data_IF_000977709619
#
_entry.id   IF_000977709619
#
_cell.length_a   1.000
_cell.length_b   1.000
_cell.length_c   1.000
_cell.angle_alpha   90.00
_cell.angle_beta   90.00
_cell.angle_gamma   90.00
#
_symmetry.space_group_name_H-M   'P 1'
#
loop_
_entity.id
_entity.type
_entity.pdbx_description
1 polymer ?
#
# COMPACT_ATOMS: atom_id res chain seq x y z
N UNK A 1 2.27 -5.43 -27.66
CA UNK A 1 1.21 -6.63 -27.40
C UNK A 1 2.05 -7.11 -26.19
N UNK A 2 3.39 -7.64 -26.01
CA UNK A 2 4.13 -8.51 -25.37
C UNK A 2 4.02 -7.76 -24.06
N UNK A 3 4.25 -6.25 -24.26
CA UNK A 3 5.09 -5.31 -23.40
C UNK A 3 3.58 -5.36 -22.26
N UNK A 4 2.14 -5.64 -22.95
CA UNK A 4 1.16 -4.91 -21.86
C UNK A 4 0.89 -6.08 -21.13
N UNK A 5 1.23 -7.55 -21.86
CA UNK A 5 0.66 -8.43 -21.00
C UNK A 5 1.98 -8.64 -19.79
N UNK A 6 2.95 -8.08 -20.22
CA UNK A 6 4.04 -8.32 -19.39
C UNK A 6 4.16 -7.14 -18.40
N UNK A 7 3.51 -6.03 -18.17
CA UNK A 7 2.77 -5.50 -17.23
C UNK A 7 1.51 -5.48 -16.24
N UNK A 8 1.13 -6.34 -17.09
CA UNK A 8 -0.45 -7.37 -16.34
C UNK A 8 0.50 -7.60 -14.83
N UNK A 9 1.21 -9.06 -15.33
CA UNK A 9 1.62 -10.01 -14.76
C UNK A 9 2.88 -9.03 -13.55
N UNK A 10 3.16 -8.03 -14.28
CA UNK A 10 4.32 -7.64 -12.82
C UNK A 10 4.10 -7.20 -11.68
N UNK A 11 2.74 -6.83 -11.31
CA UNK A 11 1.51 -6.89 -9.97
C UNK A 11 2.32 -8.22 -9.37
N UNK A 12 2.12 -9.15 -10.19
CA UNK A 12 2.49 -10.46 -9.25
C UNK A 12 3.72 -11.24 -9.38
N UNK A 13 4.94 -10.56 -9.89
CA UNK A 13 5.59 -11.31 -10.20
C UNK A 13 6.89 -9.99 -9.25
N UNK A 14 6.94 -8.88 -9.31
CA UNK A 14 7.18 -7.63 -8.66
C UNK A 14 7.20 -7.93 -7.31
N UNK A 15 8.12 -8.22 -5.94
CA UNK A 15 8.00 -7.78 -5.24
C UNK A 15 7.53 -6.55 -4.28
N UNK A 16 7.91 -5.56 -5.30
CA UNK A 16 7.60 -4.04 -4.92
C UNK A 16 6.50 -3.98 -4.94
N UNK A 17 5.43 -4.69 -5.53
CA UNK A 17 3.67 -4.68 -5.82
C UNK A 17 3.32 -5.31 -4.85
N UNK A 18 2.55 -5.08 -3.91
CA UNK A 18 1.38 -5.71 -2.91
C UNK A 18 0.70 -6.92 -3.12
N UNK A 19 0.40 -7.06 -4.51
CA UNK A 19 0.24 -8.86 -4.28
C UNK A 19 1.17 -9.51 -5.20
N UNK A 20 2.09 -9.59 -4.96
CA UNK A 20 3.18 -10.39 -5.64
C UNK A 20 2.60 -11.96 -4.89
N UNK A 21 3.46 -12.62 -5.50
CA UNK A 21 2.60 -13.97 -5.34
C UNK A 21 3.08 -14.38 -3.92
N UNK A 22 4.36 -13.85 -3.86
CA UNK A 22 5.20 -14.52 -2.05
C UNK A 22 4.33 -13.78 -1.57
N UNK A 23 4.18 -13.00 -1.28
CA UNK A 23 3.46 -12.58 -0.04
C UNK A 23 2.01 -13.41 -0.56
N UNK A 24 1.39 -13.17 -1.38
CA UNK A 24 -0.38 -14.04 -1.20
C UNK A 24 0.06 -15.17 -0.46
N UNK A 25 0.97 -16.18 -0.87
CA UNK A 25 1.45 -17.03 -0.37
C UNK A 25 1.54 -17.25 1.48
N UNK A 26 2.56 -16.26 1.58
CA UNK A 26 2.44 -16.17 3.22
C UNK A 26 1.07 -15.81 4.09
N UNK A 27 0.40 -14.84 3.05
CA UNK A 27 -0.82 -14.53 3.46
C UNK A 27 -1.67 -15.63 3.32
N UNK A 28 -2.07 -16.74 2.73
CA UNK A 28 -2.32 -17.83 2.99
C UNK A 28 -1.69 -18.90 4.10
N UNK A 29 -0.48 -18.91 4.13
CA UNK A 29 -0.26 -19.68 5.28
C UNK A 29 -0.77 -19.00 6.69
N UNK A 30 -0.70 -17.95 6.91
CA UNK A 30 -0.70 -16.90 8.38
C UNK A 30 -2.32 -17.07 8.05
N UNK A 31 -3.20 -17.28 7.29
CA UNK A 31 -4.82 -17.21 7.29
C UNK A 31 -5.04 -18.85 7.89
N UNK A 32 -4.19 -19.73 7.52
CA UNK A 32 -4.40 -21.30 7.56
C UNK A 32 -3.82 -21.31 9.05
N UNK A 33 -2.92 -20.83 9.43
CA UNK A 33 -2.12 -20.59 11.06
C UNK A 33 -3.66 -20.26 12.07
N UNK A 34 -4.36 -18.88 11.50
CA UNK A 34 -5.10 -18.49 11.90
C UNK A 34 -6.15 -19.64 12.57
N UNK A 35 -6.78 -19.58 11.38
CA UNK A 35 -8.04 -20.79 11.48
C UNK A 35 -7.70 -22.09 12.29
N UNK A 36 -6.83 -22.40 12.10
CA UNK A 36 -6.46 -24.25 12.47
C UNK A 36 -6.25 -24.15 14.41
N UNK A 37 -4.90 -23.22 14.63
CA UNK A 37 -4.55 -22.93 15.79
C UNK A 37 -5.56 -22.28 17.26
N UNK A 38 -6.35 -20.64 16.00
CA UNK A 38 -7.34 -19.62 17.06
C UNK A 38 -8.33 -19.55 16.78
N UNK A 39 -9.11 -20.07 15.66
CA UNK A 39 -9.90 -20.86 15.57
C UNK A 39 -10.54 -22.29 15.88
N UNK A 40 -9.49 -23.04 15.77
CA UNK A 40 -9.62 -24.04 16.15
C UNK A 40 -11.03 -24.96 15.06
N UNK A 41 -10.42 -24.68 13.78
CA UNK A 41 -11.23 -25.42 12.53
C UNK A 41 -9.91 -26.15 11.84
N UNK A 42 -10.75 -27.32 11.28
CA UNK A 42 -9.62 -28.29 10.88
C UNK A 42 -9.29 -27.96 9.32
N UNK A 43 -7.85 -28.40 8.88
CA UNK A 43 -7.30 -27.94 8.21
C UNK A 43 -7.85 -27.82 6.39
N UNK A 44 -8.97 -29.45 6.69
CA UNK A 44 -9.58 -29.11 5.09
C UNK A 44 -10.90 -28.05 4.46
N UNK A 45 -11.55 -27.66 6.45
CA UNK A 45 -12.60 -26.42 6.35
C UNK A 45 -11.94 -25.13 6.04
N UNK A 46 -10.41 -25.05 6.17
CA UNK A 46 -10.02 -23.93 6.87
C UNK A 46 -9.68 -23.40 5.32
N UNK A 47 -8.91 -24.90 4.48
CA UNK A 47 -8.70 -24.72 3.33
C UNK A 47 -10.27 -24.18 1.95
N UNK A 48 -11.04 -24.85 2.59
CA UNK A 48 -12.47 -24.41 1.98
C UNK A 48 -12.86 -23.27 1.81
N UNK A 49 -12.65 -22.69 3.01
CA UNK A 49 -12.86 -21.52 3.95
C UNK A 49 -12.36 -20.29 3.06
N UNK A 50 -10.88 -20.66 2.99
CA UNK A 50 -9.99 -19.57 2.17
C UNK A 50 -10.20 -19.68 0.70
N UNK A 51 -10.51 -20.88 0.31
CA UNK A 51 -10.95 -21.13 -1.32
C UNK A 51 -12.19 -21.08 -1.90
N UNK A 52 -12.94 -20.28 -0.96
CA UNK A 52 -14.88 -20.53 -1.16
C UNK A 52 -15.01 -19.77 -2.31
N UNK A 53 -15.60 -20.83 -3.49
CA UNK A 53 -15.93 -20.04 -4.92
C UNK A 53 -17.17 -19.30 -5.03
N UNK A 54 -17.81 -19.25 -3.72
CA UNK A 54 -18.83 -18.41 -3.73
C UNK A 54 -18.24 -17.20 -3.20
N UNK A 55 -17.21 -16.72 -2.73
CA UNK A 55 -15.98 -15.59 -2.85
C UNK A 55 -15.19 -15.58 -4.29
N UNK A 56 -14.34 -16.06 -4.08
CA UNK A 56 -13.63 -16.15 -5.38
C UNK A 56 -14.44 -15.85 -6.75
N UNK A 57 -15.25 -16.24 -6.86
CA UNK A 57 -16.15 -16.25 -8.60
C UNK A 57 -17.46 -15.53 -8.33
N UNK A 58 -17.85 -14.79 -7.12
CA UNK A 58 -18.83 -14.16 -7.43
C UNK A 58 -18.99 -12.65 -8.28
N UNK A 59 -20.03 -12.14 -7.91
CA UNK A 59 -19.90 -10.94 -9.71
C UNK A 59 -19.06 -9.55 -8.51
N UNK A 60 -19.05 -9.33 -7.27
CA UNK A 60 -18.22 -8.51 -6.48
C UNK A 60 -16.65 -9.03 -7.13
N UNK A 61 -16.08 -10.03 -6.77
CA UNK A 61 -14.77 -10.54 -7.06
C UNK A 61 -14.12 -10.32 -8.41
N UNK A 62 -15.29 -10.83 -9.25
CA UNK A 62 -15.30 -10.46 -11.32
C UNK A 62 -14.90 -9.28 -11.58
N UNK A 63 -16.13 -7.86 -10.49
CA UNK A 63 -15.80 -6.77 -10.75
C UNK A 63 -14.14 -6.13 -10.31
N UNK A 64 -13.94 -6.73 -9.67
CA UNK A 64 -12.13 -6.52 -8.99
C UNK A 64 -11.63 -6.64 -10.07
N UNK A 65 -11.21 -7.70 -10.48
CA UNK A 65 -10.58 -7.69 -11.94
C UNK A 65 -11.19 -6.99 -13.09
N UNK A 66 -11.95 -7.24 -13.58
CA UNK A 66 -12.65 -5.90 -14.82
C UNK A 66 -12.00 -4.70 -13.88
N UNK A 67 -11.75 -4.11 -12.88
CA UNK A 67 -11.54 -2.47 -12.51
C UNK A 67 -10.28 -2.86 -12.84
N UNK A 68 -9.71 -3.67 -12.09
CA UNK A 68 -7.78 -3.68 -12.39
C UNK A 68 -7.79 -3.60 -13.55
N UNK A 69 -7.99 -4.15 -14.96
CA UNK A 69 -7.62 -4.21 -15.92
C UNK A 69 -7.98 -2.34 -16.68
N UNK A 70 -8.92 -2.50 -16.38
CA UNK A 70 -9.46 -0.97 -16.67
C UNK A 70 -8.24 -0.13 -16.43
N UNK A 71 -7.72 -0.15 -14.77
CA UNK A 71 -7.38 0.60 -14.50
C UNK A 71 -5.91 0.88 -15.26
N UNK A 72 -5.60 -0.57 -15.25
CA UNK A 72 -3.97 -0.36 -15.78
C UNK A 72 -3.76 -0.26 -17.45
N UNK A 73 -4.83 -0.07 -18.48
CA UNK A 73 -5.12 0.18 -19.66
C UNK A 73 -4.66 1.70 -19.40
N UNK A 74 -5.73 2.59 -18.02
CA UNK A 74 -5.68 3.99 -18.20
C UNK A 74 -4.69 4.43 -17.19
N UNK A 75 -3.48 3.32 -16.71
CA UNK A 75 -2.22 3.79 -15.80
C UNK A 75 -1.09 4.15 -16.77
N UNK A 76 -1.18 2.74 -17.63
CA UNK A 76 0.02 2.59 -18.84
C UNK A 76 -0.62 4.00 -19.97
N UNK A 77 -1.49 4.67 -20.10
CA UNK A 77 -1.85 6.09 -21.19
C UNK A 77 -1.32 7.28 -20.35
N UNK A 78 -1.77 7.45 -18.95
CA UNK A 78 -1.35 8.64 -18.16
C UNK A 78 -0.12 8.65 -17.80
N UNK A 79 0.13 7.63 -17.20
CA UNK A 79 1.75 7.94 -16.83
C UNK A 79 3.20 8.18 -17.28
N UNK A 80 3.14 8.93 -18.72
CA UNK A 80 4.04 9.57 -19.26
C UNK A 80 3.84 10.97 -18.74
N UNK A 81 2.63 11.01 -18.81
CA UNK A 81 2.12 12.74 -18.47
C UNK A 81 2.43 13.28 -16.88
N UNK A 82 2.46 12.35 -16.31
CA UNK A 82 2.59 12.40 -14.63
C UNK A 82 3.55 13.16 -14.71
N UNK A 83 3.88 14.23 -13.49
CA UNK A 83 4.96 14.64 -12.50
C UNK A 83 5.84 13.43 -12.19
N UNK A 84 7.28 13.90 -12.81
CA UNK A 84 7.50 12.49 -11.95
C UNK A 84 8.45 12.39 -10.79
N UNK A 85 8.97 11.32 -9.76
CA UNK A 85 9.51 11.66 -8.84
C UNK A 85 10.72 12.69 -9.13
N UNK A 86 11.63 12.26 -10.14
CA UNK A 86 13.02 13.44 -9.95
C UNK A 86 12.64 14.84 -10.18
N UNK A 87 11.22 15.06 -10.83
CA UNK A 87 11.15 16.41 -10.38
C UNK A 87 11.01 16.98 -9.06
N UNK A 88 9.61 16.31 -8.74
CA UNK A 88 9.65 16.69 -7.49
C UNK A 88 10.70 16.79 -6.28
N UNK A 89 11.49 15.62 -6.41
CA UNK A 89 12.96 15.84 -5.58
C UNK A 89 13.93 16.96 -6.34
N UNK A 90 14.16 16.76 -7.53
CA UNK A 90 15.20 18.41 -8.02
C UNK A 90 14.40 19.98 -7.26
N UNK A 91 13.38 19.79 -7.74
CA UNK A 91 12.50 21.01 -7.04
C UNK A 91 12.31 21.33 -5.87
N UNK A 92 12.42 20.34 -4.91
CA UNK A 92 12.52 20.35 -3.11
C UNK A 92 13.90 20.37 -2.46
N UNK A 93 14.68 19.67 -3.44
CA UNK A 93 16.48 20.26 -3.06
C UNK A 93 16.71 21.28 -3.44
N UNK A 94 16.07 21.99 -4.26
CA UNK A 94 16.56 23.47 -4.74
C UNK A 94 16.31 24.30 -3.53
N UNK A 95 14.50 24.21 -3.56
CA UNK A 95 13.79 24.88 -2.46
C UNK A 95 14.39 24.97 -0.91
N UNK A 96 15.29 23.55 -0.49
CA UNK A 96 16.08 23.60 0.41
C UNK A 96 17.38 24.41 0.54
N UNK A 97 18.08 25.05 -0.25
CA UNK A 97 19.34 25.39 -0.85
C UNK A 97 18.45 26.73 -0.63
N UNK A 98 17.46 27.33 -1.02
CA UNK A 98 17.27 29.10 -0.85
C UNK A 98 16.77 29.03 1.09
N UNK A 99 16.51 28.27 1.59
CA UNK A 99 16.14 28.18 3.29
C UNK A 99 17.76 28.70 3.76
N UNK A 100 17.99 30.45 4.18
CA UNK A 100 19.14 30.49 4.90
C UNK A 100 19.35 29.83 5.69
N UNK A 101 18.55 29.64 7.08
CA UNK A 101 18.96 28.83 7.97
C UNK A 101 19.36 26.82 8.23
N UNK A 102 18.90 26.67 7.20
CA UNK A 102 19.56 25.65 7.04
C UNK A 102 20.97 25.50 6.01
N UNK A 103 21.95 24.10 6.43
CA UNK A 103 22.83 23.86 5.47
C UNK A 103 22.71 22.48 5.27
N UNK A 104 23.54 22.10 4.01
CA UNK A 104 23.42 21.26 2.86
C UNK A 104 24.96 20.69 3.64
N UNK A 105 24.72 19.07 3.76
CA UNK A 105 25.87 18.21 4.37
C UNK A 105 26.21 18.43 5.64
N UNK A 106 25.16 19.26 6.33
CA UNK A 106 25.03 19.09 8.08
C UNK A 106 25.32 17.86 8.70
N UNK A 107 25.17 16.51 8.54
CA UNK A 107 24.85 15.01 8.51
C UNK A 107 25.90 14.50 7.68
N UNK A 108 26.52 15.49 6.71
CA UNK A 108 27.57 14.08 5.76
C UNK A 108 28.02 13.01 6.37
N UNK A 109 28.52 13.76 7.87
CA UNK A 109 29.80 12.67 8.25
C UNK A 109 29.01 11.41 9.29
N UNK A 110 27.47 11.27 9.06
CA UNK A 110 27.04 10.46 9.69
C UNK A 110 27.27 9.04 8.97
N UNK A 111 28.01 7.64 9.58
CA UNK A 111 28.30 6.33 8.92
C UNK A 111 26.46 5.91 7.67
N UNK A 112 27.18 5.22 7.16
CA UNK A 112 26.15 5.27 5.66
C UNK A 112 25.29 4.40 6.78
N UNK A 113 25.10 3.29 7.14
CA UNK A 113 24.41 2.15 7.74
C UNK A 113 23.41 2.86 8.55
N UNK A 114 24.09 3.98 9.29
CA UNK A 114 23.16 4.87 9.99
C UNK A 114 21.80 5.67 9.22
N UNK A 115 22.59 6.44 8.10
CA UNK A 115 21.46 7.32 6.93
C UNK A 115 20.49 6.28 6.07
N UNK A 116 20.91 4.77 5.93
CA UNK A 116 20.59 4.01 5.11
C UNK A 116 19.21 3.64 5.83
N UNK A 117 19.37 3.15 7.16
CA UNK A 117 18.42 2.96 8.32
C UNK A 117 17.49 3.90 8.62
N UNK A 118 18.26 5.07 8.77
CA UNK A 118 17.32 6.20 8.92
C UNK A 118 16.30 6.92 7.44
N UNK A 119 17.11 6.49 6.23
CA UNK A 119 16.49 6.70 4.96
C UNK A 119 15.18 5.91 4.56
N UNK A 120 15.78 4.46 5.05
CA UNK A 120 14.34 3.12 4.78
C UNK A 120 13.29 3.63 5.93
N UNK A 121 13.25 3.98 7.16
CA UNK A 121 12.22 4.26 8.29
C UNK A 121 11.47 5.62 7.75
N UNK A 122 12.40 6.64 7.61
CA UNK A 122 11.56 7.76 7.00
C UNK A 122 10.65 7.77 5.91
N UNK A 123 10.99 6.72 4.72
CA UNK A 123 10.04 7.03 3.73
C UNK A 123 9.21 6.03 4.25
N UNK A 124 9.13 4.87 5.08
CA UNK A 124 8.45 3.84 5.61
C UNK A 124 7.06 4.86 5.96
N UNK A 125 7.81 5.45 7.21
CA UNK A 125 6.44 6.48 8.14
C UNK A 125 5.93 7.31 7.66
N UNK A 126 6.61 7.92 6.53
CA UNK A 126 6.10 8.97 5.89
C UNK A 126 5.03 8.71 4.40
N UNK A 127 5.40 7.20 4.46
CA UNK A 127 4.42 6.60 3.03
C UNK A 127 3.69 6.07 4.01
N UNK A 128 3.43 5.64 5.14
CA UNK A 128 2.11 4.74 6.01
C UNK A 128 1.30 6.46 6.14
N UNK A 129 1.53 7.25 6.89
CA UNK A 129 1.06 8.43 7.24
C UNK A 129 0.24 9.66 6.06
N UNK A 130 1.28 9.20 5.13
CA UNK A 130 0.45 10.13 3.74
C UNK A 130 -0.66 9.13 3.34
N UNK A 131 -0.46 8.04 3.47
CA UNK A 131 -1.43 7.14 3.11
C UNK A 131 -3.40 7.60 3.91
N UNK A 132 -2.88 7.48 5.23
CA UNK A 132 -3.84 7.77 6.35
C UNK A 132 -4.25 9.00 6.09
N UNK A 133 -3.57 10.04 5.83
CA UNK A 133 -4.16 11.27 5.74
C UNK A 133 -5.01 11.36 4.44
N UNK A 134 -4.77 10.63 3.04
CA UNK A 134 -5.37 10.69 1.83
C UNK A 134 -6.47 9.71 1.95
N UNK A 135 -6.47 8.95 2.55
CA UNK A 135 -7.41 7.90 2.99
C UNK A 135 -8.56 8.40 3.68
N UNK A 136 -8.02 9.28 4.88
CA UNK A 136 -9.30 9.80 5.54
C UNK A 136 -9.87 10.93 4.81
N UNK A 137 -9.30 11.86 4.13
CA UNK A 137 -9.67 12.61 2.95
C UNK A 137 -10.56 11.97 1.78
N UNK A 138 -10.64 10.96 1.26
CA UNK A 138 -11.70 10.13 0.58
C UNK A 138 -12.75 9.79 1.25
N UNK A 139 -12.68 10.19 2.95
CA UNK A 139 -14.13 9.45 3.60
C UNK A 139 -14.86 10.67 3.79
N UNK A 140 -13.92 11.93 3.96
CA UNK A 140 -14.43 13.18 4.65
C UNK A 140 -14.96 14.38 3.64
N UNK A 141 -14.46 13.86 1.99
CA UNK A 141 -14.07 14.88 1.14
C UNK A 141 -15.53 14.78 -0.18
N UNK A 142 -16.87 14.89 -0.16
CA UNK A 142 -17.68 14.46 -0.49
C UNK A 142 -17.16 14.17 -2.10
N UNK A 143 -16.55 15.16 -2.86
CA UNK A 143 -15.85 14.90 -4.14
C UNK A 143 -14.64 13.34 -3.98
N UNK A 144 -13.89 13.55 -3.24
CA UNK A 144 -13.20 12.61 -3.24
C UNK A 144 -13.44 11.34 -2.51
N UNK A 145 -15.03 11.55 -2.21
CA UNK A 145 -15.29 10.35 -1.68
C UNK A 145 -16.54 9.74 -2.88
N UNK A 146 -16.94 10.19 -3.70
CA UNK A 146 -17.20 10.13 -5.03
C UNK A 146 -16.75 9.74 -5.82
N UNK A 147 -15.27 9.41 -5.89
CA UNK A 147 -14.21 8.07 -6.26
C UNK A 147 -13.65 6.98 -5.52
N UNK A 148 -13.72 7.25 -4.36
CA UNK A 148 -13.23 6.04 -3.10
C UNK A 148 -14.77 5.32 -2.91
N UNK A 149 -15.71 5.60 -3.02
CA UNK A 149 -16.95 4.54 -3.18
C UNK A 149 -17.06 3.72 -4.18
N UNK A 150 -16.22 3.71 -5.06
CA UNK A 150 -15.97 2.26 -5.99
C UNK A 150 -15.32 1.23 -5.17
N UNK A 151 -14.14 1.61 -4.25
CA UNK A 151 -13.42 0.68 -3.42
C UNK A 151 -14.20 0.08 -2.36
N UNK A 152 -15.65 0.66 -1.82
CA UNK A 152 -16.19 0.46 -0.90
C UNK A 152 -17.47 -0.28 -1.21
N UNK A 153 -17.77 -0.29 -3.04
CA UNK A 153 -18.49 -0.77 -3.56
C UNK A 153 -18.45 -2.36 -3.69
N UNK A 154 -17.39 -2.83 -2.92
CA UNK A 154 -17.12 -4.07 -2.93
C UNK A 154 -17.71 -5.28 -1.60
N UNK A 155 -19.02 -6.05 -1.75
CA UNK A 155 -19.37 -6.82 -1.37
C UNK A 155 -18.93 -7.78 -0.53
N UNK A 156 -17.81 -8.37 -1.11
CA UNK A 156 -16.31 -9.21 -0.75
C UNK A 156 -15.36 -8.47 -0.69
N UNK A 157 -14.37 -9.07 0.22
CA UNK A 157 -12.98 -9.03 -0.05
C UNK A 157 -12.35 -9.54 -0.48
N UNK A 158 -11.46 -9.26 -1.24
CA UNK A 158 -10.03 -10.32 -1.74
C UNK A 158 -8.75 -9.29 -1.93
N UNK A 159 -7.85 -10.04 -2.09
CA UNK A 159 -6.90 -9.24 -2.04
C UNK A 159 -6.59 -8.81 -3.77
N UNK A 160 -7.36 -9.03 -4.61
CA UNK A 160 -7.52 -7.88 -5.58
C UNK A 160 -8.89 -6.84 -5.37
N UNK A 161 -9.22 -6.47 -4.30
CA UNK A 161 -10.21 -5.37 -3.89
C UNK A 161 -9.42 -4.38 -3.59
N UNK A 162 -8.24 -4.24 -3.66
CA UNK A 162 -6.93 -3.15 -3.38
C UNK A 162 -7.35 -2.74 -4.69
N UNK A 163 -7.53 -2.93 -5.36
CA UNK A 163 -6.66 -2.23 -7.15
C UNK A 163 -8.60 -1.91 -7.39
N UNK A 164 -9.56 -2.37 -6.55
CA UNK A 164 -11.09 -1.93 -7.14
C UNK A 164 -10.82 -0.42 -6.65
N UNK A 165 -10.53 0.32 -7.88
CA UNK A 165 -10.43 1.77 -7.69
C UNK A 165 -10.95 2.81 -8.38
N UNK A 166 -11.60 4.05 -8.36
CA UNK A 166 -12.04 4.96 -9.55
C UNK A 166 -10.55 5.58 -10.59
N UNK A 167 -10.05 5.12 -11.56
CA UNK A 167 -8.94 5.85 -12.11
C UNK A 167 -8.22 7.04 -11.72
N UNK A 168 -9.16 8.00 -11.00
CA UNK A 168 -8.60 9.98 -10.32
C UNK A 168 -8.32 9.25 -9.00
N UNK A 169 -8.49 8.32 -8.45
CA UNK A 169 -8.64 7.91 -7.35
C UNK A 169 -6.62 7.61 -6.84
N UNK A 170 -6.78 6.42 -8.12
CA UNK A 170 -5.61 6.04 -8.78
C UNK A 170 -4.03 6.82 -8.96
N UNK A 171 -4.37 8.03 -9.40
CA UNK A 171 -3.90 8.59 -9.71
C UNK A 171 -3.71 9.91 -8.64
N UNK A 172 -4.19 9.95 -8.00
CA UNK A 172 -3.67 10.77 -6.57
C UNK A 172 -3.00 9.95 -5.64
N UNK A 173 -3.14 8.81 -5.41
CA UNK A 173 -1.90 7.69 -4.32
C UNK A 173 -1.01 8.00 -5.33
N UNK A 174 -0.97 7.38 -6.65
CA UNK A 174 0.51 7.60 -7.54
C UNK A 174 0.98 9.19 -6.98
N UNK A 175 -0.10 10.19 -7.09
CA UNK A 175 1.11 11.09 -7.03
C UNK A 175 1.29 11.86 -5.61
N UNK A 176 0.84 10.89 -4.66
CA UNK A 176 0.97 11.23 -3.22
C UNK A 176 2.72 10.00 -3.11
N UNK A 177 2.62 9.09 -3.95
CA UNK A 177 3.58 8.10 -3.48
C UNK A 177 5.05 8.99 -4.16
N UNK A 178 4.56 9.38 -5.71
CA UNK A 178 5.90 10.60 -5.74
C UNK A 178 6.24 11.98 -4.99
N UNK A 179 5.45 12.42 -4.69
CA UNK A 179 6.21 13.48 -3.81
C UNK A 179 6.52 12.62 -2.05
N UNK A 180 6.06 11.66 -1.83
CA UNK A 180 6.32 11.37 -0.83
C UNK A 180 7.87 10.54 -0.72
N UNK A 181 8.32 10.16 -2.06
CA UNK A 181 9.41 9.82 -2.28
C UNK A 181 10.60 10.89 -2.81
N UNK A 182 9.89 11.99 -3.33
CA UNK A 182 10.76 12.82 -3.93
C UNK A 182 10.98 13.70 -2.56
N UNK A 183 10.11 14.36 -1.22
CA UNK A 183 10.68 14.55 -0.49
C UNK A 183 11.81 13.62 0.34
N UNK A 184 11.49 12.55 0.58
CA UNK A 184 12.53 11.37 1.53
C UNK A 184 13.57 11.52 0.71
N UNK A 185 13.68 11.72 -0.63
CA UNK A 185 14.75 11.70 -1.39
C UNK A 185 15.50 13.25 -1.23
N UNK A 186 14.88 13.72 -1.61
CA UNK A 186 15.82 15.91 -1.39
C UNK A 186 16.33 15.88 -0.38
N UNK A 187 15.42 15.58 0.56
CA UNK A 187 15.82 15.99 1.94
C UNK A 187 16.98 15.23 2.50
N UNK A 188 16.97 13.80 2.24
CA UNK A 188 18.27 13.06 2.87
C UNK A 188 19.31 13.27 2.08
N UNK A 189 19.51 13.49 0.92
CA UNK A 189 20.40 13.95 -0.42
C UNK A 189 21.21 15.36 0.71
N UNK A 190 20.30 16.48 0.66
CA UNK A 190 20.53 17.81 1.11
C UNK A 190 21.16 17.46 2.55
N UNK A 191 21.05 16.64 3.40
CA UNK A 191 21.59 16.34 5.00
C UNK A 191 22.70 15.94 4.68
N UNK A 192 22.52 14.82 4.43
CA UNK A 192 23.91 13.85 4.50
C UNK A 192 24.09 13.40 2.84
N UNK A 193 24.16 13.98 2.15
CA UNK A 193 25.20 14.23 0.96
C UNK A 193 24.44 12.90 -0.16
N UNK A 194 25.52 12.20 -0.67
CA UNK A 194 25.56 11.44 -1.44
C UNK A 194 25.11 9.59 -0.91
N UNK A 195 25.63 9.67 0.37
CA UNK A 195 25.25 8.10 1.18
C UNK A 195 23.75 7.61 1.33
N UNK A 196 23.13 8.39 0.44
CA UNK A 196 21.37 7.88 0.57
C UNK A 196 21.21 6.89 -0.09
N UNK A 197 20.62 5.89 0.60
CA UNK A 197 20.55 4.05 0.23
C UNK A 197 19.32 4.09 0.52
N UNK A 198 18.59 2.84 0.19
CA UNK A 198 17.54 2.02 0.36
C UNK A 198 17.68 0.69 0.76
N UNK A 199 17.30 0.16 1.89
CA UNK A 199 18.08 -1.01 2.57
C UNK A 199 17.05 -1.85 2.28
N UNK A 200 16.67 -2.86 1.14
CA UNK A 200 16.32 -3.70 0.61
C UNK A 200 15.97 -5.08 0.47
N UNK A 201 15.15 -6.15 0.21
CA UNK A 201 14.76 -7.35 0.27
C UNK A 201 14.52 -7.20 -1.08
N UNK A 202 14.32 -8.18 -1.77
CA UNK A 202 14.16 -8.48 -3.24
C UNK A 202 14.02 -7.06 -4.07
N UNK A 203 15.10 -5.71 -3.68
CA UNK A 203 14.39 -4.98 -4.22
C UNK A 203 13.17 -4.28 -3.93
N UNK A 204 12.38 -4.23 -2.66
CA UNK A 204 11.62 -3.98 -2.11
C UNK A 204 12.04 -3.01 -0.28
N UNK A 205 11.69 -1.84 -0.33
CA UNK A 205 12.17 -1.10 1.09
C UNK A 205 12.05 -2.95 1.88
N UNK A 206 12.54 -2.76 3.06
CA UNK A 206 12.84 -3.92 3.93
C UNK A 206 11.55 -4.04 5.05
N UNK A 207 11.62 -2.71 5.24
CA UNK A 207 10.49 -2.49 6.02
C UNK A 207 8.04 -2.37 5.45
N UNK A 208 8.78 -2.78 4.56
CA UNK A 208 7.87 -2.78 3.39
C UNK A 208 7.30 -4.22 2.79
N UNK A 209 8.61 -4.81 2.84
CA UNK A 209 8.80 -6.03 2.49
C UNK A 209 8.43 -6.75 3.92
N UNK A 210 8.57 -6.55 4.97
CA UNK A 210 7.99 -7.42 6.77
C UNK A 210 6.89 -6.78 6.54
N UNK A 211 6.11 -5.77 6.42
CA UNK A 211 4.86 -5.54 6.38
C UNK A 211 3.77 -6.38 5.44
N UNK A 212 4.36 -6.37 4.41
CA UNK A 212 3.84 -7.37 3.51
C UNK A 212 3.71 -8.80 3.43
N UNK A 213 5.05 -9.19 3.85
CA UNK A 213 5.22 -10.70 4.67
C UNK A 213 4.14 -10.82 5.67
N UNK A 214 4.10 -10.00 6.34
CA UNK A 214 2.92 -10.23 7.64
C UNK A 214 1.47 -9.79 7.51
N UNK A 215 1.33 -9.92 6.47
CA UNK A 215 -0.18 -10.28 5.83
C UNK A 215 -0.75 -9.27 6.12
N UNK A 216 -0.30 -7.85 5.61
CA UNK A 216 -1.09 -6.40 4.90
C UNK A 216 -1.95 -6.84 4.00
N UNK A 217 -1.98 -7.97 3.29
CA UNK A 217 -2.65 -8.42 1.81
C UNK A 217 -4.16 -9.00 2.62
N UNK A 218 -4.33 -9.58 3.77
CA UNK A 218 -5.07 -9.71 4.60
C UNK A 218 -6.11 -8.87 5.00
N UNK A 219 -5.77 -7.62 4.64
CA UNK A 219 -6.91 -6.94 5.40
C UNK A 219 -8.07 -6.23 4.19
N UNK A 220 -7.53 -6.84 3.05
CA UNK A 220 -8.60 -7.17 1.69
C UNK A 220 -8.73 -8.39 1.51
N UNK A 221 -9.01 -9.44 2.74
CA UNK A 221 -9.89 -10.56 2.21
C UNK A 221 -10.92 -10.82 3.56
N UNK A 222 -11.66 -11.95 3.18
CA UNK A 222 -12.68 -12.27 3.88
C UNK A 222 -11.96 -12.79 4.99
N UNK A 223 -11.07 -12.86 5.86
CA UNK A 223 -10.30 -13.64 6.95
C UNK A 223 -10.69 -12.42 8.12
N UNK A 224 -11.21 -12.27 8.88
CA UNK A 224 -10.68 -11.61 9.98
C UNK A 224 -9.94 -11.67 11.17
N UNK A 225 -9.04 -11.50 10.99
CA UNK A 225 -7.78 -11.69 12.26
C UNK A 225 -8.00 -10.49 12.50
N UNK A 226 -7.89 -10.72 13.53
CA UNK A 226 -7.60 -9.41 15.05
C UNK A 226 -6.22 -9.39 15.38
N UNK A 227 -5.56 -8.47 15.44
CA UNK A 227 -4.11 -8.02 15.97
C UNK A 227 -4.15 -8.42 17.52
N UNK A 228 -3.51 -7.97 18.44
CA UNK A 228 -3.30 -7.61 19.84
C UNK A 228 -3.72 -6.11 19.95
N UNK A 229 -4.48 -6.13 21.05
CA UNK A 229 -5.54 -4.82 21.52
C UNK A 229 -4.61 -3.37 21.01
N UNK A 230 -3.30 -3.81 21.90
CA UNK A 230 -2.33 -2.22 21.70
C UNK A 230 -1.88 -2.22 20.05
N UNK A 231 -1.45 -2.83 19.95
CA UNK A 231 -0.94 -3.10 18.25
C UNK A 231 -2.14 -2.33 16.89
N UNK A 232 -3.41 -2.78 17.49
CA UNK A 232 -4.59 -2.39 16.77
C UNK A 232 -4.50 -1.05 17.38
N UNK A 233 -4.15 0.19 17.53
CA UNK A 233 -3.98 1.20 17.97
C UNK A 233 -3.02 2.22 16.80
N UNK A 234 -2.16 1.58 16.71
CA UNK A 234 -0.62 1.50 15.59
C UNK A 234 -0.85 0.95 14.34
N UNK A 235 -1.49 -0.08 13.83
CA UNK A 235 -1.63 -0.75 12.70
C UNK A 235 -3.02 -1.50 12.71
N UNK A 236 -3.90 -1.27 11.50
CA UNK A 236 -5.03 -1.79 11.33
C UNK A 236 -5.09 -3.40 10.96
N UNK A 237 -5.72 -4.11 11.72
CA UNK A 237 -6.06 -5.56 11.50
C UNK A 237 -6.73 -6.05 9.65
N UNK A 238 -7.01 -6.65 9.52
CA UNK A 238 -7.79 -7.76 8.75
C UNK A 238 -9.56 -6.92 9.00
N UNK A 239 -9.83 -7.69 10.54
CA UNK A 239 -11.11 -7.15 10.66
C UNK A 239 -11.68 -5.68 10.97
N UNK A 240 -10.28 -4.85 11.72
CA UNK A 240 -10.97 -3.71 11.63
C UNK A 240 -10.90 -3.14 10.42
N UNK A 241 -10.13 -3.87 9.05
CA UNK A 241 -10.26 -2.86 8.14
C UNK A 241 -11.40 -3.65 7.10
N UNK A 242 -12.21 -4.69 7.53
CA UNK A 242 -13.69 -5.31 7.15
C UNK A 242 -14.31 -4.73 7.75
N UNK A 243 -14.55 -4.20 9.42
CA UNK A 243 -15.21 -3.05 9.65
C UNK A 243 -15.30 -1.71 8.84
N UNK A 244 -14.02 -1.36 8.49
CA UNK A 244 -14.21 -0.30 7.14
C UNK A 244 -14.97 -0.04 6.62
N UNK A 245 -14.65 -1.28 5.84
CA UNK A 245 -15.69 -1.65 4.50
C UNK A 245 -17.66 -2.21 4.71
N UNK A 246 -17.66 -1.77 5.99
CA UNK A 246 -19.22 -2.17 6.01
C UNK A 246 -19.79 -0.73 5.87
N UNK A 247 -21.09 -1.70 5.34
CA UNK A 247 -22.60 -0.46 5.46
C UNK A 247 -23.16 0.05 6.59
N UNK A 248 -22.63 -0.57 8.04
CA UNK A 248 -23.32 -0.28 8.98
C UNK A 248 -22.75 1.23 9.48
N UNK A 249 -23.64 2.13 9.65
CA UNK A 249 -23.88 3.36 10.04
C UNK A 249 -22.64 3.85 11.23
N UNK A 250 -22.57 2.60 12.16
CA UNK A 250 -21.55 2.85 13.81
C UNK A 250 -20.43 2.46 13.18
N UNK A 251 -19.56 1.72 11.86
CA UNK A 251 -18.35 1.61 11.22
C UNK A 251 -17.78 2.85 10.61
N UNK A 252 -18.77 3.52 10.41
CA UNK A 252 -18.37 4.90 8.83
C UNK A 252 -17.34 5.23 9.52
N UNK A 253 -16.61 6.11 8.85
CA UNK A 253 -15.63 7.28 9.03
C UNK A 253 -14.41 6.21 10.48
N UNK A 254 -14.12 5.10 10.33
CA UNK A 254 -13.27 4.66 11.33
C UNK A 254 -12.07 3.70 10.90
N UNK A 255 -11.07 3.56 11.32
CA UNK A 255 -10.16 2.21 10.98
C UNK A 255 -9.60 2.76 9.48
N UNK A 256 -8.93 4.00 9.31
CA UNK A 256 -8.34 4.48 8.18
C UNK A 256 -7.48 4.37 7.57
N UNK A 257 -6.33 3.65 9.02
CA UNK A 257 -4.95 3.41 8.31
C UNK A 257 -4.36 2.25 7.70
#
# INVERSE_FOLDING_TARGET
MIDFFSNIFEHFIDPRKRVYVGYLAISILIALIWLVFFKKVNLKNSLKFIFDKKIWFSSSSKADFFVFLINRIISISISPVLITQLVIATAIFYWLHEISWLSSGSFQNTPVQVVVFLFTLFIFLLDDFSKYWVHRWMHKWPILWALHKVHHSAEVLTPMTVYRTHPLEGIVFTLRGTFTQGVSISTFIFFFGNNVDLFTVLGANVLLFLFNTAGSNLRHSHIGIRYWKWLEYIFISPAQHQLHHSIAFEHHDKNFG
#
